data_IF_386899912083
#
_entry.id   IF_386899912083
#
_cell.length_a   1.000
_cell.length_b   1.000
_cell.length_c   1.000
_cell.angle_alpha   90.00
_cell.angle_beta   90.00
_cell.angle_gamma   90.00
#
_symmetry.space_group_name_H-M   'P 1'
#
loop_
_entity.id
_entity.type
_entity.pdbx_description
1 polymer ?
#
# COMPACT_ATOMS: atom_id res chain seq x y z
N UNK A 1 -40.80 -28.59 12.88
CA UNK A 1 -39.46 -28.83 13.06
C UNK A 1 -38.79 -28.05 12.65
N UNK A 2 -38.03 -27.07 13.35
CA UNK A 2 -36.75 -26.33 13.45
C UNK A 2 -35.77 -27.15 12.28
N UNK A 3 -35.21 -27.33 11.42
CA UNK A 3 -34.38 -27.51 11.08
C UNK A 3 -33.44 -26.99 11.39
N UNK A 4 -32.09 -27.29 12.68
CA UNK A 4 -31.22 -26.73 13.08
C UNK A 4 -30.67 -27.02 12.09
N UNK A 5 -29.50 -26.75 11.03
CA UNK A 5 -28.48 -26.92 10.45
C UNK A 5 -27.43 -26.48 11.28
N UNK A 6 -26.76 -27.48 12.03
CA UNK A 6 -25.54 -26.88 13.12
C UNK A 6 -24.74 -26.87 11.96
N UNK A 7 -24.12 -25.51 11.60
CA UNK A 7 -22.93 -25.55 10.85
C UNK A 7 -21.52 -25.33 11.39
N UNK A 8 -20.99 -26.42 10.60
CA UNK A 8 -19.27 -27.25 11.22
C UNK A 8 -18.87 -26.19 10.89
N UNK A 9 -17.74 -26.10 11.85
CA UNK A 9 -16.29 -25.24 12.08
C UNK A 9 -15.40 -25.75 10.80
N UNK A 10 -15.48 -24.63 10.02
CA UNK A 10 -14.48 -23.85 8.82
C UNK A 10 -13.07 -24.09 9.02
N UNK A 11 -12.77 -24.40 10.10
CA UNK A 11 -11.05 -23.90 10.01
C UNK A 11 -10.28 -24.77 9.73
N UNK A 12 -9.26 -24.76 8.85
CA UNK A 12 -8.52 -25.85 8.20
C UNK A 12 -7.06 -25.92 9.05
N UNK A 13 -7.42 -27.57 9.60
CA UNK A 13 -6.31 -27.74 10.85
C UNK A 13 -4.72 -27.59 10.59
N UNK A 14 -4.53 -28.10 9.29
CA UNK A 14 -3.44 -28.48 8.71
C UNK A 14 -3.42 -28.05 7.09
N UNK A 15 -4.03 -26.61 6.67
CA UNK A 15 -4.74 -26.07 5.70
C UNK A 15 -5.28 -26.82 4.75
N UNK A 16 -5.50 -28.10 5.07
CA UNK A 16 -5.89 -28.68 3.87
C UNK A 16 -7.31 -29.46 4.90
N UNK A 17 -7.32 -30.34 6.20
CA UNK A 17 -8.11 -31.22 6.78
C UNK A 17 -9.18 -29.84 7.50
N UNK A 18 -10.53 -29.82 7.14
CA UNK A 18 -11.85 -29.10 7.78
C UNK A 18 -12.25 -29.82 9.16
N UNK A 19 -12.20 -28.84 10.13
CA UNK A 19 -12.50 -29.31 11.66
C UNK A 19 -14.19 -29.50 11.46
N UNK A 20 -14.12 -30.90 12.41
CA UNK A 20 -15.64 -31.41 12.10
C UNK A 20 -16.32 -31.20 13.63
N UNK A 21 -16.24 -30.45 14.81
CA UNK A 21 -16.77 -29.59 15.21
C UNK A 21 -18.06 -28.81 15.44
N UNK A 22 -18.97 -28.43 15.92
CA UNK A 22 -19.77 -28.06 15.83
C UNK A 22 -19.61 -26.70 16.00
N UNK A 23 -19.85 -25.34 15.17
CA UNK A 23 -19.36 -24.00 15.07
C UNK A 23 -20.83 -23.48 16.35
N UNK A 24 -20.05 -22.34 17.19
CA UNK A 24 -20.56 -21.85 18.37
C UNK A 24 -21.15 -20.88 17.88
N UNK A 25 -20.81 -20.19 16.81
CA UNK A 25 -21.22 -18.28 16.26
C UNK A 25 -20.65 -18.61 15.06
N UNK A 26 -21.58 -18.76 13.81
CA UNK A 26 -20.68 -18.61 12.01
C UNK A 26 -19.79 -19.46 12.08
N UNK A 27 -18.70 -19.76 11.66
CA UNK A 27 -17.71 -19.68 10.92
C UNK A 27 -17.18 -20.79 11.90
N UNK A 28 -16.82 -20.58 13.26
CA UNK A 28 -15.61 -21.66 13.72
C UNK A 28 -16.40 -22.10 15.21
N UNK A 29 -15.68 -23.60 15.48
CA UNK A 29 -16.21 -23.78 17.26
C UNK A 29 -15.28 -23.05 18.01
N UNK A 30 -15.56 -23.48 19.18
CA UNK A 30 -15.18 -22.45 20.60
C UNK A 30 -13.25 -22.88 20.63
N UNK A 31 -12.71 -23.61 20.20
CA UNK A 31 -11.49 -23.76 20.03
C UNK A 31 -10.96 -23.13 19.08
N UNK A 32 -11.21 -23.50 17.97
CA UNK A 32 -10.82 -22.68 16.63
C UNK A 32 -11.02 -20.62 16.90
N UNK A 33 -11.58 -20.42 18.09
CA UNK A 33 -12.36 -19.13 18.20
C UNK A 33 -10.80 -17.94 18.34
N UNK A 34 -10.48 -18.41 18.95
CA UNK A 34 -9.50 -17.43 19.31
C UNK A 34 -8.23 -17.42 17.81
N UNK A 35 -8.39 -18.03 17.55
CA UNK A 35 -7.05 -17.75 16.00
C UNK A 35 -8.26 -16.92 15.10
N UNK A 36 -8.89 -17.63 15.02
CA UNK A 36 -10.31 -16.79 13.81
C UNK A 36 -9.91 -15.56 14.46
N UNK A 37 -10.35 -14.32 15.60
CA UNK A 37 -10.38 -13.07 16.05
C UNK A 37 -9.15 -12.83 15.81
N UNK A 38 -7.84 -13.13 16.21
CA UNK A 38 -6.66 -13.20 16.03
C UNK A 38 -6.64 -12.70 14.27
N UNK A 39 -6.81 -13.48 13.81
CA UNK A 39 -6.74 -13.60 12.21
C UNK A 39 -7.73 -12.61 11.81
N UNK A 40 -9.00 -12.15 12.24
CA UNK A 40 -9.87 -10.91 12.20
C UNK A 40 -8.86 -9.79 12.24
N UNK A 41 -8.52 -9.64 13.85
CA UNK A 41 -7.73 -8.58 13.70
C UNK A 41 -6.67 -8.25 13.05
N UNK A 42 -5.65 -9.21 12.74
CA UNK A 42 -4.44 -8.99 12.19
C UNK A 42 -5.33 -8.40 10.50
N UNK A 43 -5.82 -8.63 10.08
CA UNK A 43 -6.34 -7.86 8.47
C UNK A 43 -6.62 -6.76 8.18
N UNK A 44 -7.67 -6.21 10.10
CA UNK A 44 -8.17 -5.24 10.39
C UNK A 44 -7.19 -3.92 10.12
N UNK A 45 -5.57 -4.35 11.45
CA UNK A 45 -5.04 -3.56 11.64
C UNK A 45 -4.31 -3.03 10.50
N UNK A 46 -4.11 -4.22 9.11
CA UNK A 46 -3.71 -4.21 8.15
C UNK A 46 -4.12 -3.01 7.24
N UNK A 47 -5.40 -2.96 7.53
CA UNK A 47 -6.25 -2.20 6.50
C UNK A 47 -6.16 -0.97 7.31
N UNK A 48 -6.18 -1.01 8.67
CA UNK A 48 -6.29 0.91 9.43
C UNK A 48 -4.63 1.33 8.99
N UNK A 49 -3.44 0.89 8.73
CA UNK A 49 -2.68 0.78 8.28
C UNK A 49 -2.51 1.69 6.75
N UNK A 50 -2.97 0.78 5.80
CA UNK A 50 -3.50 1.27 4.77
C UNK A 50 -4.05 2.59 4.76
N UNK A 51 -5.04 2.61 5.58
CA UNK A 51 -6.11 3.71 5.30
C UNK A 51 -5.36 4.59 6.10
N UNK A 52 -4.63 4.99 6.76
CA UNK A 52 -3.17 5.72 7.54
C UNK A 52 -2.86 6.43 6.47
N UNK A 53 -2.31 6.17 5.05
CA UNK A 53 -1.64 6.07 4.42
C UNK A 53 -2.26 6.82 3.68
N UNK A 54 -3.29 6.68 2.90
CA UNK A 54 -4.12 6.75 2.13
C UNK A 54 -3.98 8.09 1.46
N UNK A 55 -3.91 9.03 2.48
CA UNK A 55 -3.75 10.30 2.60
C UNK A 55 -2.59 11.11 1.91
N UNK A 56 -1.49 10.58 2.22
CA UNK A 56 -0.17 10.94 1.57
C UNK A 56 -0.15 10.28 0.39
N UNK A 57 -0.87 9.14 0.05
CA UNK A 57 -0.65 8.87 -1.26
C UNK A 57 -1.72 8.82 -2.14
N UNK A 58 -2.36 10.30 -2.17
CA UNK A 58 -3.36 10.76 -3.37
C UNK A 58 -2.89 11.73 -3.89
N UNK A 59 -2.34 11.18 -5.02
CA UNK A 59 -1.92 12.10 -6.29
C UNK A 59 -2.53 11.40 -7.09
N UNK A 60 -3.14 12.81 -8.32
CA UNK A 60 -3.62 12.42 -9.63
C UNK A 60 -2.42 12.46 -10.86
N UNK A 61 -2.62 11.63 -11.76
CA UNK A 61 -1.54 11.61 -13.06
C UNK A 61 -1.21 12.84 -13.33
N UNK A 62 -1.92 14.02 -13.67
CA UNK A 62 -2.15 14.94 -13.67
C UNK A 62 -1.11 16.03 -13.20
N UNK A 63 -0.99 15.69 -11.79
CA UNK A 63 -0.22 16.60 -10.77
C UNK A 63 1.13 15.62 -10.87
N UNK A 64 1.78 14.79 -11.13
CA UNK A 64 2.83 13.86 -11.17
C UNK A 64 4.00 15.51 -12.39
N UNK A 65 3.01 15.68 -13.43
CA UNK A 65 3.92 16.69 -14.15
C UNK A 65 4.13 18.15 -13.31
N UNK A 66 3.81 18.32 -12.26
CA UNK A 66 3.67 19.56 -11.81
C UNK A 66 5.00 19.56 -10.45
N UNK A 67 5.35 18.31 -9.66
CA UNK A 67 6.03 18.36 -8.45
C UNK A 67 7.68 18.68 -8.86
N UNK A 68 8.24 19.43 -8.16
CA UNK A 68 9.32 19.77 -7.54
C UNK A 68 10.38 18.49 -7.18
N UNK A 69 11.67 18.62 -7.65
CA UNK A 69 12.18 17.57 -7.56
C UNK A 69 12.05 16.87 -5.97
N UNK A 70 12.15 17.53 -4.88
CA UNK A 70 12.05 17.03 -3.32
C UNK A 70 11.01 16.48 -2.61
N UNK A 71 9.60 17.67 -3.68
CA UNK A 71 8.61 16.92 -3.48
C UNK A 71 7.77 15.14 -4.41
N UNK A 72 9.35 15.06 -5.56
CA UNK A 72 8.46 13.58 -6.27
C UNK A 72 9.21 12.63 -5.10
N UNK A 73 10.71 12.80 -4.38
CA UNK A 73 11.31 12.03 -3.48
C UNK A 73 10.73 11.38 -2.46
N UNK A 74 9.89 12.93 -1.64
CA UNK A 74 9.06 12.43 -0.87
C UNK A 74 7.99 11.43 -1.23
N UNK A 75 7.06 11.62 -2.54
CA UNK A 75 5.68 10.99 -2.92
C UNK A 75 6.53 9.74 -3.06
N UNK A 76 7.97 9.50 -4.14
CA UNK A 76 7.85 7.69 -3.76
C UNK A 76 7.85 7.15 -2.82
N UNK A 77 8.47 7.47 -1.79
CA UNK A 77 8.48 7.03 -0.61
C UNK A 77 7.23 6.72 -0.25
N UNK A 78 6.05 7.51 0.05
CA UNK A 78 4.61 7.52 0.50
C UNK A 78 3.75 6.60 -0.25
N UNK A 79 4.09 6.81 -1.68
CA UNK A 79 3.13 5.63 -2.33
C UNK A 79 3.79 4.30 -2.14
N UNK A 80 5.16 4.26 -2.01
CA UNK A 80 5.95 2.71 -1.65
C UNK A 80 5.24 2.26 -0.53
N UNK A 81 5.28 2.80 0.64
CA UNK A 81 4.26 2.36 1.55
C UNK A 81 3.35 2.05 1.88
N UNK A 82 2.54 2.71 0.76
CA UNK A 82 0.82 2.45 0.79
C UNK A 82 0.20 0.96 -0.23
N UNK A 83 1.48 1.60 -1.39
CA UNK A 83 1.40 0.05 -2.00
C UNK A 83 1.95 -1.07 -0.89
N UNK A 84 2.96 -1.07 -0.07
CA UNK A 84 3.25 -2.08 0.85
C UNK A 84 1.91 -2.32 2.04
N UNK A 85 1.52 -1.38 2.33
CA UNK A 85 0.33 -1.72 3.42
C UNK A 85 -0.77 -1.95 2.72
N UNK A 86 -1.25 -1.75 1.42
CA UNK A 86 -2.55 -2.53 0.62
C UNK A 86 -1.90 -4.05 0.27
N UNK A 87 -1.09 -4.11 0.05
CA UNK A 87 -0.41 -5.65 -0.15
C UNK A 87 -0.33 -6.71 1.15
N UNK A 88 -0.17 -5.81 2.50
CA UNK A 88 0.02 -6.57 3.90
C UNK A 88 -1.76 -7.20 3.91
N UNK A 89 -2.68 -5.98 3.58
CA UNK A 89 -3.95 -5.83 3.73
C UNK A 89 -5.11 -6.93 2.94
N UNK A 90 -4.45 -7.23 1.55
CA UNK A 90 -4.86 -8.38 0.78
C UNK A 90 -4.54 -9.33 1.36
N UNK A 91 -3.28 -9.69 1.35
CA UNK A 91 -2.41 -10.91 1.95
C UNK A 91 -3.33 -11.29 3.20
N UNK A 92 -3.61 -10.31 3.96
CA UNK A 92 -4.02 -11.01 5.78
C UNK A 92 -5.78 -11.18 5.26
N UNK A 93 -6.11 -10.64 4.82
CA UNK A 93 -7.39 -11.00 3.96
C UNK A 93 -7.95 -12.21 3.45
N UNK A 94 -6.81 -12.79 2.13
CA UNK A 94 -6.64 -13.88 1.77
C UNK A 94 -6.45 -15.22 2.31
N UNK A 95 -5.20 -14.87 3.62
CA UNK A 95 -5.15 -15.36 4.58
C UNK A 95 -6.47 -16.21 5.39
N UNK A 96 -7.07 -14.64 5.84
CA UNK A 96 -8.04 -15.32 6.59
C UNK A 96 -9.30 -15.80 6.33
N UNK A 97 -9.51 -15.52 4.99
CA UNK A 97 -10.86 -16.51 3.76
C UNK A 97 -10.23 -17.78 3.82
N UNK A 98 -9.21 -17.44 3.21
CA UNK A 98 -8.55 -19.42 3.17
C UNK A 98 -8.66 -20.11 4.49
N UNK A 99 -8.61 -19.78 5.57
CA UNK A 99 -8.24 -20.57 6.77
C UNK A 99 -9.31 -20.57 7.61
N UNK A 100 -10.65 -19.58 7.59
CA UNK A 100 -11.84 -19.44 8.03
C UNK A 100 -13.12 -19.35 7.78
N UNK A 101 -13.29 -19.17 6.36
CA UNK A 101 -14.53 -18.73 5.57
C UNK A 101 -14.55 -19.58 4.61
N UNK A 102 -13.96 -19.99 3.79
CA UNK A 102 -13.59 -20.62 2.05
C UNK A 102 -14.17 -20.12 1.20
N UNK A 103 -15.14 -19.78 0.80
CA UNK A 103 -15.56 -18.87 -0.48
C UNK A 103 -15.59 -17.41 0.15
N UNK A 104 -15.04 -16.33 -0.06
CA UNK A 104 -15.50 -15.14 0.86
C UNK A 104 -16.84 -14.20 0.74
N UNK A 105 -17.16 -13.40 1.51
CA UNK A 105 -18.61 -13.06 1.55
C UNK A 105 -18.57 -11.91 0.11
N UNK A 106 -19.89 -11.23 -0.69
CA UNK A 106 -19.79 -10.31 -1.31
C UNK A 106 -19.18 -8.84 -0.66
N UNK A 107 -19.08 -8.28 0.35
CA UNK A 107 -18.31 -7.74 0.94
C UNK A 107 -16.95 -7.67 1.08
N UNK A 108 -16.21 -8.72 1.33
CA UNK A 108 -14.92 -8.97 1.43
C UNK A 108 -14.28 -9.08 -0.37
N UNK A 109 -15.15 -9.81 -1.16
CA UNK A 109 -14.83 -9.65 -2.64
C UNK A 109 -14.61 -8.39 -3.05
N UNK A 110 -15.58 -7.51 -3.02
CA UNK A 110 -15.88 -5.78 -3.46
C UNK A 110 -14.41 -5.22 -2.34
N UNK A 111 -14.10 -5.99 -1.32
CA UNK A 111 -12.77 -4.92 -0.59
C UNK A 111 -11.81 -5.28 -1.52
N UNK A 112 -11.20 -6.63 -1.49
CA UNK A 112 -10.31 -6.99 -2.60
C UNK A 112 -10.45 -6.49 -3.43
N UNK A 113 -11.38 -6.78 -4.55
CA UNK A 113 -11.43 -6.11 -5.58
C UNK A 113 -10.84 -4.48 -5.42
N UNK A 114 -11.01 -3.49 -4.37
CA UNK A 114 -11.22 -2.40 -4.54
C UNK A 114 -9.48 -2.40 -4.01
N UNK A 115 -9.46 -2.93 -3.51
CA UNK A 115 -8.28 -2.98 -2.84
C UNK A 115 -6.59 -3.61 -3.77
N UNK A 116 -6.90 -4.47 -5.29
CA UNK A 116 -6.73 -4.54 -6.44
C UNK A 116 -6.21 -3.28 -7.04
N UNK A 117 -7.60 -2.25 -7.53
CA UNK A 117 -7.54 -1.14 -8.21
C UNK A 117 -6.73 -0.23 -7.67
N UNK A 118 -6.97 0.17 -6.61
CA UNK A 118 -5.90 0.85 -5.66
C UNK A 118 -4.54 0.57 -6.00
N UNK A 119 -4.02 -0.44 -5.95
CA UNK A 119 -2.44 -1.33 -5.76
C UNK A 119 -2.28 -0.87 -7.85
N UNK A 120 -3.16 -1.03 -8.50
CA UNK A 120 -2.33 -0.87 -9.57
C UNK A 120 -3.07 0.53 -9.91
N UNK A 121 -3.58 1.81 -9.56
CA UNK A 121 -3.30 3.08 -9.41
C UNK A 121 -2.25 3.20 -8.66
N UNK A 122 -1.99 3.09 -7.78
CA UNK A 122 -0.83 3.72 -7.36
C UNK A 122 0.74 2.85 -7.54
N UNK A 123 0.66 1.87 -8.09
CA UNK A 123 2.17 1.51 -8.98
C UNK A 123 2.09 2.20 -10.24
N UNK A 124 1.00 2.74 -10.99
CA UNK A 124 1.37 3.33 -11.79
C UNK A 124 1.34 4.82 -11.26
N UNK A 125 1.29 5.38 -10.48
CA UNK A 125 2.06 6.60 -9.79
C UNK A 125 2.98 6.77 -9.68
N UNK A 126 3.70 4.91 -9.08
CA UNK A 126 4.84 4.66 -8.46
C UNK A 126 6.04 5.16 -9.58
N UNK A 127 5.28 4.20 -10.80
CA UNK A 127 6.16 4.46 -11.78
C UNK A 127 6.77 5.72 -12.51
N UNK A 128 5.80 6.58 -12.97
CA UNK A 128 5.39 8.30 -13.55
C UNK A 128 6.38 9.13 -12.61
N UNK A 129 5.99 8.70 -11.21
CA UNK A 129 7.05 9.33 -10.72
C UNK A 129 8.43 9.22 -10.77
N UNK A 130 9.06 7.74 -10.31
CA UNK A 130 10.07 7.64 -11.12
C UNK A 130 10.91 8.16 -12.33
N UNK A 131 10.21 8.01 -13.02
CA UNK A 131 10.76 7.67 -13.99
C UNK A 131 10.19 10.08 -14.55
N UNK A 132 9.44 10.31 -13.78
CA UNK A 132 10.46 11.97 -13.71
C UNK A 132 11.55 12.58 -12.97
N UNK A 133 11.07 11.64 -11.54
CA UNK A 133 12.70 11.72 -11.15
C UNK A 133 13.98 11.51 -11.70
N UNK A 134 14.29 10.64 -13.11
CA UNK A 134 15.40 10.19 -13.47
C UNK A 134 15.20 11.09 -14.48
N UNK A 135 14.31 12.00 -15.06
CA UNK A 135 14.19 13.34 -15.85
C UNK A 135 14.77 14.34 -15.15
N UNK A 136 14.35 15.04 -14.35
CA UNK A 136 14.61 15.83 -13.10
C UNK A 136 16.57 15.67 -13.50
N UNK A 137 17.06 14.18 -12.51
CA UNK A 137 18.30 14.25 -12.15
C UNK A 137 19.26 14.32 -13.76
N UNK A 138 18.70 14.02 -15.05
CA UNK A 138 19.62 14.15 -16.20
C UNK A 138 19.37 15.88 -16.10
N UNK A 139 18.65 16.10 -16.34
CA UNK A 139 18.53 17.95 -16.47
C UNK A 139 19.59 18.55 -15.51
N UNK A 140 19.23 17.92 -14.35
CA UNK A 140 20.13 18.83 -13.32
C UNK A 140 22.22 18.38 -13.78
N UNK A 141 22.36 17.27 -14.18
CA UNK A 141 23.55 16.91 -14.54
C UNK A 141 24.05 17.91 -15.88
N UNK A 142 22.88 17.99 -17.01
CA UNK A 142 23.19 18.89 -18.08
C UNK A 142 23.21 20.08 -17.92
N UNK A 143 23.42 20.70 -16.57
CA UNK A 143 23.63 22.51 -16.68
C UNK A 143 24.81 22.87 -16.19
N UNK A 144 25.48 23.02 -17.67
CA UNK A 144 27.12 23.68 -17.23
C UNK A 144 26.56 24.87 -16.20
N UNK A 145 27.48 25.04 -15.26
CA UNK A 145 27.74 26.20 -14.32
C UNK A 145 28.01 27.47 -15.61
N UNK A 146 27.15 27.84 -15.59
CA UNK A 146 27.45 29.03 -16.27
C UNK A 146 27.72 30.22 -15.11
N UNK A 147 29.05 30.72 -14.81
CA UNK A 147 29.31 31.72 -14.62
C UNK A 147 29.38 32.43 -13.11
N UNK A 148 30.09 32.07 -12.25
CA UNK A 148 30.55 32.91 -11.33
C UNK A 148 31.85 33.28 -11.43
N UNK A 149 32.62 34.50 -12.35
CA UNK A 149 33.48 35.25 -12.84
C UNK A 149 33.42 36.35 -12.18
N UNK A 150 33.03 37.10 -11.09
CA UNK A 150 33.43 38.13 -10.83
C UNK A 150 34.89 38.60 -10.86
N UNK A 151 35.20 39.38 -11.94
CA UNK A 151 36.04 40.19 -12.39
C UNK A 151 35.53 41.57 -12.08
N UNK A 152 36.49 41.56 -10.43
CA UNK A 152 37.19 43.25 -9.88
C UNK A 152 38.14 43.26 -10.02
N UNK A 153 37.97 43.98 -11.29
CA UNK A 153 39.45 44.73 -11.87
C UNK A 153 39.94 46.13 -10.74
N UNK A 154 40.69 45.95 -9.98
CA UNK A 154 41.46 46.77 -9.58
C UNK A 154 42.58 47.41 -10.51
N UNK A 155 41.82 48.81 -10.60
CA UNK A 155 42.67 49.64 -11.54
C UNK A 155 43.67 50.44 -10.42
N UNK A 156 44.71 50.33 -10.25
CA UNK A 156 45.87 51.14 -9.82
C UNK A 156 46.28 51.97 -11.17
N UNK A 157 46.54 53.68 -10.91
CA UNK A 157 46.98 54.76 -11.97
C UNK A 157 47.69 55.64 -10.93
N UNK A 158 49.13 55.23 -10.87
CA UNK A 158 50.02 56.37 -10.69
C UNK A 158 50.84 56.18 -12.01
N UNK A 159 51.17 56.85 -13.34
CA UNK A 159 52.25 57.74 -12.50
C UNK A 159 52.17 59.55 -13.52
N UNK A 160 52.32 60.59 -13.31
CA UNK A 160 53.63 61.47 -12.70
C UNK A 160 53.38 62.74 -11.78
#
# INVERSE_FOLDING_TARGET
MPNSSHSLCKYLVDGHTRCHAPATRGHVCKAHRPAYDESYERYKDAGNDARALSASARIKHSEVGQLARAEVDVRIVDIAAYIDALERERAARKEHDRAFVGEPDDGHRARLEKIEKQLEHSRDILHMLRSRHGRLKRNSRNQPQRGHNSTLHEQSSLPE
#
